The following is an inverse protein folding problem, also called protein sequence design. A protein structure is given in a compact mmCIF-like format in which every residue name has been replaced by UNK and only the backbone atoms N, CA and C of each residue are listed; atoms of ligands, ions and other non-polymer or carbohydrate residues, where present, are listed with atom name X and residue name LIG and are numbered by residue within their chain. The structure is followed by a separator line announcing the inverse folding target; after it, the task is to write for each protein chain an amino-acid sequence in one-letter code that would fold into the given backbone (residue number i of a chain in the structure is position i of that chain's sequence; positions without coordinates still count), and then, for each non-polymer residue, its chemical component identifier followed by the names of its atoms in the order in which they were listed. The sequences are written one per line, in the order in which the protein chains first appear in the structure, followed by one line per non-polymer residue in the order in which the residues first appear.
data_IF_600237670658
#
_entry.id   IF_600237670658
#
_cell.length_a   1.000
_cell.length_b   1.000
_cell.length_c   1.000
_cell.angle_alpha   90.00
_cell.angle_beta   90.00
_cell.angle_gamma   90.00
#
_symmetry.space_group_name_H-M   'P 1'
#
loop_
_entity.id
_entity.type
_entity.pdbx_description
1 polymer ?
#
# COMPACT_ATOMS: atom_id res chain seq x y z
N UNK A 1 -23.46 -18.63 0.26
CA UNK A 1 -23.08 -19.78 -0.58
C UNK A 1 -23.10 -21.11 0.57
N UNK A 2 -23.43 -22.43 0.17
CA UNK A 2 -23.37 -23.63 0.88
C UNK A 2 -23.10 -24.81 -0.17
N UNK A 3 -21.80 -24.83 -0.19
CA UNK A 3 -21.27 -25.99 -1.10
C UNK A 3 -20.74 -27.21 -0.34
N UNK A 4 -21.74 -28.16 -0.78
CA UNK A 4 -21.66 -29.75 -0.23
C UNK A 4 -20.97 -30.27 -1.20
N UNK A 5 -19.65 -30.94 -0.64
CA UNK A 5 -18.78 -31.36 -1.11
C UNK A 5 -18.51 -32.90 -0.74
N UNK A 6 -19.00 -33.73 -1.91
CA UNK A 6 -19.30 -35.36 -1.66
C UNK A 6 -18.47 -36.14 -2.17
N UNK A 7 -17.64 -37.10 -1.55
CA UNK A 7 -16.49 -37.93 -2.64
C UNK A 7 -16.97 -39.19 -1.64
N UNK A 8 -17.30 -39.91 -2.78
CA UNK A 8 -17.90 -41.95 -1.95
C UNK A 8 -18.78 -41.46 -0.93
N UNK A 9 -18.54 -42.01 0.03
CA UNK A 9 -19.56 -42.02 1.13
C UNK A 9 -19.55 -40.77 2.18
N UNK A 10 -18.48 -39.66 1.69
CA UNK A 10 -18.44 -39.03 2.72
C UNK A 10 -18.61 -37.61 2.13
N UNK A 11 -19.65 -36.72 2.71
CA UNK A 11 -19.97 -35.25 2.81
C UNK A 11 -19.51 -34.55 3.89
N UNK A 12 -19.13 -33.20 3.12
CA UNK A 12 -18.12 -31.85 4.03
C UNK A 12 -19.15 -31.05 3.33
N UNK A 13 -19.94 -30.04 4.48
CA UNK A 13 -20.05 -28.75 4.28
C UNK A 13 -19.51 -28.02 4.22
N UNK A 14 -19.44 -27.33 3.49
CA UNK A 14 -18.55 -25.78 3.39
C UNK A 14 -19.51 -24.75 3.34
N UNK A 15 -19.71 -23.65 4.47
CA UNK A 15 -20.18 -22.36 4.32
C UNK A 15 -19.08 -21.42 3.87
N UNK A 16 -19.53 -20.91 2.85
CA UNK A 16 -18.97 -19.58 2.49
C UNK A 16 -19.38 -18.48 2.17
N UNK A 17 -19.11 -17.05 2.51
CA UNK A 17 -19.38 -16.22 2.64
C UNK A 17 -18.69 -14.45 2.40
N UNK A 18 -19.00 -13.85 1.48
CA UNK A 18 -18.14 -12.34 0.93
C UNK A 18 -16.59 -13.25 1.10
N UNK A 19 -16.56 -14.53 0.08
CA UNK A 19 -15.04 -14.87 -0.62
C UNK A 19 -14.48 -15.66 0.88
N UNK A 20 -14.93 -15.36 2.32
CA UNK A 20 -14.30 -16.25 2.95
C UNK A 20 -15.06 -17.99 3.42
N UNK A 21 -14.81 -18.64 4.38
CA UNK A 21 -15.31 -19.89 4.95
C UNK A 21 -15.56 -19.62 6.05
N UNK A 22 -16.51 -19.78 6.24
CA UNK A 22 -17.42 -19.36 7.40
C UNK A 22 -17.58 -20.14 8.28
N UNK A 23 -18.19 -21.61 7.82
CA UNK A 23 -17.70 -22.79 8.86
C UNK A 23 -17.17 -24.35 8.03
N UNK A 24 -16.76 -25.25 8.02
CA UNK A 24 -16.55 -26.73 7.68
C UNK A 24 -17.20 -27.67 8.92
N UNK A 25 -18.52 -28.54 8.33
CA UNK A 25 -18.95 -29.39 9.44
C UNK A 25 -18.16 -30.50 8.38
N UNK A 26 -17.33 -31.52 8.82
CA UNK A 26 -16.46 -32.37 8.35
C UNK A 26 -17.91 -33.40 8.73
N UNK A 27 -16.70 -34.74 7.77
CA UNK A 27 -17.82 -35.55 7.38
C UNK A 27 -17.79 -36.77 8.35
N UNK A 28 -16.73 -36.38 9.71
CA UNK A 28 -16.69 -37.17 10.72
C UNK A 28 -16.63 -36.58 12.00
N UNK A 29 -17.41 -36.57 13.03
CA UNK A 29 -17.46 -36.04 14.47
C UNK A 29 -16.05 -35.45 14.90
N UNK A 30 -15.16 -36.65 14.55
CA UNK A 30 -14.11 -36.78 15.04
C UNK A 30 -12.83 -35.66 14.42
N UNK A 31 -13.00 -35.74 13.28
CA UNK A 31 -12.26 -34.82 12.47
C UNK A 31 -12.40 -33.32 12.85
N UNK A 32 -11.24 -32.45 13.10
CA UNK A 32 -11.16 -31.27 13.52
C UNK A 32 -11.51 -30.53 11.98
N UNK A 33 -12.14 -29.26 12.03
CA UNK A 33 -12.97 -28.56 10.83
C UNK A 33 -11.66 -28.26 10.08
N UNK A 34 -10.62 -27.89 10.02
CA UNK A 34 -9.34 -27.35 9.58
C UNK A 34 -8.64 -28.36 8.38
N UNK A 35 -8.63 -29.58 9.24
CA UNK A 35 -7.96 -30.74 8.81
C UNK A 35 -8.87 -31.18 7.51
N UNK A 36 -10.19 -31.10 7.80
CA UNK A 36 -11.45 -31.56 6.66
C UNK A 36 -11.15 -30.50 5.46
N UNK A 37 -10.92 -29.11 6.06
CA UNK A 37 -11.02 -28.41 4.84
C UNK A 37 -9.84 -28.62 4.29
N UNK A 38 -8.55 -28.44 4.65
CA UNK A 38 -7.14 -28.85 3.71
C UNK A 38 -7.23 -29.60 2.91
N UNK A 39 -7.92 -31.22 3.68
CA UNK A 39 -7.86 -32.47 2.98
C UNK A 39 -9.12 -32.06 1.35
N UNK A 40 -9.92 -31.47 1.40
CA UNK A 40 -11.41 -30.99 0.82
C UNK A 40 -10.53 -30.00 -0.15
N UNK A 41 -9.50 -29.48 -0.16
CA UNK A 41 -9.25 -28.12 -0.82
C UNK A 41 -7.71 -28.97 -1.79
N UNK A 42 -7.35 -29.93 -1.00
CA UNK A 42 -5.92 -30.65 -1.68
C UNK A 42 -7.02 -32.11 -2.85
N UNK A 43 -8.29 -31.88 -2.95
CA UNK A 43 -8.65 -33.17 -3.86
C UNK A 43 -8.06 -32.74 -5.46
N UNK A 44 -7.43 -33.92 -6.28
CA UNK A 44 -6.72 -33.59 -7.41
C UNK A 44 -8.01 -33.36 -8.85
N UNK A 45 -9.59 -33.98 -8.25
CA UNK A 45 -10.11 -33.59 -9.32
C UNK A 45 -11.65 -34.14 -8.88
N UNK A 46 -12.85 -33.44 -9.27
CA UNK A 46 -14.34 -33.99 -8.78
C UNK A 46 -14.75 -32.52 -9.59
N UNK A 47 -16.44 -32.99 -9.23
CA UNK A 47 -17.34 -31.98 -9.81
C UNK A 47 -18.30 -31.79 -8.70
N UNK A 48 -18.57 -30.32 -8.52
CA UNK A 48 -19.41 -29.38 -7.46
C UNK A 48 -20.80 -29.39 -8.06
N UNK A 49 -21.89 -29.61 -7.32
CA UNK A 49 -23.20 -29.01 -7.17
C UNK A 49 -23.65 -27.80 -6.36
N UNK A 50 -24.08 -26.94 -6.80
CA UNK A 50 -24.63 -25.64 -5.75
C UNK A 50 -26.03 -25.83 -6.06
N UNK A 51 -26.53 -26.30 -4.82
CA UNK A 51 -27.91 -26.40 -4.62
C UNK A 51 -28.77 -25.40 -4.75
N UNK A 52 -28.50 -24.36 -3.71
CA UNK A 52 -28.84 -22.83 -2.91
C UNK A 52 -28.17 -21.79 -2.64
N UNK A 53 -28.25 -21.14 -3.05
CA UNK A 53 -28.00 -19.56 -2.95
C UNK A 53 -28.94 -18.44 -1.78
N UNK A 54 -28.53 -18.26 -0.60
CA UNK A 54 -29.35 -16.91 0.04
C UNK A 54 -28.39 -15.79 0.65
N UNK A 55 -28.53 -14.78 0.57
CA UNK A 55 -27.65 -13.80 0.86
C UNK A 55 -28.25 -12.71 2.31
N UNK A 56 -27.53 -12.99 3.68
CA UNK A 56 -28.11 -12.75 4.71
C UNK A 56 -26.33 -11.77 5.16
N UNK A 57 -27.19 -10.87 5.66
CA UNK A 57 -25.92 -9.53 5.94
C UNK A 57 -24.37 -10.20 7.09
N UNK A 58 -23.37 -9.64 7.24
CA UNK A 58 -22.36 -10.61 7.77
C UNK A 58 -22.13 -10.05 9.42
N UNK A 59 -21.08 -10.90 9.66
CA UNK A 59 -20.33 -10.41 10.81
C UNK A 59 -19.03 -11.38 10.53
N UNK A 60 -17.63 -10.32 10.71
CA UNK A 60 -16.20 -10.39 10.76
C UNK A 60 -15.65 -11.22 9.59
N UNK A 61 -14.61 -10.69 8.97
CA UNK A 61 -13.73 -10.49 8.30
C UNK A 61 -12.86 -11.49 8.38
N UNK A 62 -12.66 -12.12 6.90
CA UNK A 62 -11.46 -12.82 6.73
C UNK A 62 -11.11 -11.74 5.77
N UNK A 63 -9.34 -12.21 5.41
CA UNK A 63 -8.57 -11.54 5.04
C UNK A 63 -8.96 -11.48 3.30
N UNK A 64 -8.44 -10.38 2.97
CA UNK A 64 -9.05 -10.42 1.16
C UNK A 64 -7.10 -10.64 0.23
N UNK A 65 -7.71 -11.72 -0.27
CA UNK A 65 -6.17 -12.06 -0.96
C UNK A 65 -5.92 -10.66 -1.75
N UNK A 66 -4.75 -10.57 -1.58
CA UNK A 66 -3.81 -9.97 -2.82
C UNK A 66 -4.25 -9.89 -3.94
N UNK A 67 -4.44 -10.65 -4.56
CA UNK A 67 -5.42 -10.46 -6.17
C UNK A 67 -6.81 -9.63 -5.58
N UNK A 68 -7.51 -10.03 -4.73
CA UNK A 68 -8.50 -9.66 -4.54
C UNK A 68 -8.66 -8.40 -3.75
N UNK A 69 -7.61 -7.78 -3.24
CA UNK A 69 -7.15 -6.65 -2.50
C UNK A 69 -6.89 -5.58 -4.46
N UNK A 70 -5.95 -5.96 -5.10
CA UNK A 70 -5.58 -5.92 -6.45
C UNK A 70 -6.75 -5.31 -7.31
N UNK A 71 -7.34 -6.42 -7.29
CA UNK A 71 -9.19 -6.24 -8.43
C UNK A 71 -10.26 -5.58 -7.42
N UNK A 72 -9.89 -5.04 -6.62
CA UNK A 72 -10.74 -4.39 -6.49
C UNK A 72 -10.08 -2.75 -6.31
N UNK A 73 -8.87 -2.69 -6.16
CA UNK A 73 -8.32 -1.87 -6.73
C UNK A 73 -8.52 -0.99 -8.22
N UNK A 74 -8.14 -2.00 -8.95
CA UNK A 74 -8.73 -1.72 -10.25
C UNK A 74 -10.01 -1.06 -10.40
N UNK A 75 -10.82 -2.10 -9.80
CA UNK A 75 -12.54 -1.75 -10.23
C UNK A 75 -12.74 -0.19 -9.07
N UNK A 76 -12.16 0.19 -8.01
CA UNK A 76 -12.34 1.64 -7.52
C UNK A 76 -11.73 2.65 -8.33
N UNK A 77 -10.27 2.28 -9.40
CA UNK A 77 -9.85 3.30 -10.09
C UNK A 77 -10.94 3.28 -11.03
N UNK A 78 -11.31 2.20 -11.99
CA UNK A 78 -11.79 2.22 -13.27
C UNK A 78 -13.10 3.19 -12.88
N UNK A 79 -13.75 3.42 -11.71
CA UNK A 79 -14.98 3.79 -11.37
C UNK A 79 -15.19 5.34 -10.97
N UNK A 80 -14.26 5.79 -10.34
CA UNK A 80 -13.33 6.93 -9.99
C UNK A 80 -13.39 7.66 -11.48
N UNK A 81 -12.30 7.36 -12.31
CA UNK A 81 -11.97 7.32 -13.80
C UNK A 81 -13.03 8.02 -14.44
N UNK A 82 -14.20 7.10 -14.54
CA UNK A 82 -15.39 7.00 -15.08
C UNK A 82 -16.36 8.15 -14.46
N UNK A 83 -16.54 8.46 -13.78
CA UNK A 83 -16.98 10.11 -12.43
C UNK A 83 -16.19 11.20 -13.05
N UNK A 84 -14.84 11.16 -12.78
CA UNK A 84 -13.77 12.26 -13.28
C UNK A 84 -14.39 12.55 -14.69
N UNK A 85 -14.22 11.73 -15.70
CA UNK A 85 -14.70 11.75 -17.29
C UNK A 85 -15.76 12.56 -17.37
N UNK A 86 -16.79 12.30 -16.55
CA UNK A 86 -17.96 12.82 -16.76
C UNK A 86 -17.98 14.28 -16.17
N UNK A 87 -16.93 14.53 -15.30
CA UNK A 87 -16.75 15.97 -14.63
C UNK A 87 -16.31 16.66 -15.47
N UNK A 88 -15.28 16.29 -16.58
CA UNK A 88 -14.36 17.15 -17.64
C UNK A 88 -13.48 18.10 -17.18
N UNK A 89 -13.11 17.55 -15.63
CA UNK A 89 -11.42 18.05 -15.31
C UNK A 89 -10.63 17.18 -14.56
N UNK A 90 -9.84 16.87 -14.67
CA UNK A 90 -8.69 16.16 -14.33
C UNK A 90 -8.32 16.51 -12.99
N UNK A 91 -8.48 15.95 -12.08
CA UNK A 91 -8.45 16.01 -10.50
C UNK A 91 -8.84 17.76 -10.50
N UNK A 92 -9.96 17.91 -9.88
CA UNK A 92 -10.71 19.45 -9.65
C UNK A 92 -9.84 19.92 -7.92
N UNK A 93 -10.07 21.06 -8.03
CA UNK A 93 -10.02 21.31 -6.27
C UNK A 93 -11.50 21.81 -6.07
N UNK A 94 -11.80 21.79 -5.06
CA UNK A 94 -13.19 21.39 -3.96
C UNK A 94 -13.16 22.84 -3.37
N UNK A 95 -14.05 23.76 -3.19
CA UNK A 95 -14.48 25.05 -2.54
C UNK A 95 -15.44 24.89 -1.74
N UNK A 96 -15.86 25.03 -0.48
CA UNK A 96 -16.91 24.87 0.14
C UNK A 96 -17.54 26.24 0.15
N UNK A 97 -18.92 26.44 -0.39
CA UNK A 97 -19.71 27.67 -0.13
C UNK A 97 -20.15 27.61 1.07
N UNK A 98 -19.77 28.26 1.96
CA UNK A 98 -20.01 28.51 3.34
C UNK A 98 -21.65 29.14 3.83
N UNK A 99 -22.14 29.76 2.57
CA UNK A 99 -23.14 30.16 2.60
C UNK A 99 -24.72 28.78 2.38
N UNK A 100 -24.04 28.35 1.61
CA UNK A 100 -25.19 27.01 1.44
C UNK A 100 -24.59 26.06 2.28
N UNK A 101 -23.39 25.76 3.35
CA UNK A 101 -23.19 24.99 4.25
C UNK A 101 -24.08 25.31 5.24
N UNK A 102 -24.18 26.55 5.79
CA UNK A 102 -24.88 26.80 6.50
C UNK A 102 -26.49 26.59 7.01
N UNK A 103 -26.96 26.27 5.67
CA UNK A 103 -28.33 26.20 5.09
C UNK A 103 -28.38 24.66 5.18
N UNK A 104 -27.25 24.33 4.91
CA UNK A 104 -27.63 22.52 4.39
C UNK A 104 -27.35 21.95 6.11
N UNK A 105 -27.83 20.65 6.22
CA UNK A 105 -27.32 19.80 7.06
C UNK A 105 -26.95 18.74 7.03
N UNK A 106 -25.38 18.48 6.75
CA UNK A 106 -24.39 17.88 6.82
C UNK A 106 -24.96 16.37 8.23
N UNK A 107 -24.78 15.41 7.08
CA UNK A 107 -24.69 14.23 8.13
C UNK A 107 -23.39 13.53 8.77
N UNK A 108 -23.01 13.04 9.50
CA UNK A 108 -21.87 12.51 10.07
C UNK A 108 -20.40 12.67 9.30
N UNK A 109 -20.90 12.00 8.18
CA UNK A 109 -20.49 11.45 6.85
C UNK A 109 -19.88 12.70 6.29
N UNK A 110 -20.96 13.01 5.76
CA UNK A 110 -20.51 14.73 4.81
C UNK A 110 -19.71 15.49 5.80
N UNK A 111 -20.31 15.73 7.00
CA UNK A 111 -19.30 17.26 8.13
C UNK A 111 -17.61 15.98 8.20
N UNK A 112 -18.00 14.71 7.86
CA UNK A 112 -15.89 14.44 8.11
C UNK A 112 -15.56 14.63 6.79
N UNK A 113 -16.34 14.79 5.55
CA UNK A 113 -16.02 14.49 4.29
C UNK A 113 -15.49 16.19 4.08
N UNK A 114 -16.56 16.98 4.76
CA UNK A 114 -16.11 18.90 4.44
C UNK A 114 -15.00 18.75 5.22
N UNK A 115 -14.74 18.44 6.55
CA UNK A 115 -13.45 18.82 6.82
C UNK A 115 -12.29 18.30 6.37
N UNK A 116 -12.40 17.00 5.66
CA UNK A 116 -11.50 16.79 4.83
C UNK A 116 -10.97 17.49 3.57
N UNK A 117 -12.38 18.16 3.35
CA UNK A 117 -12.09 19.13 2.09
C UNK A 117 -11.33 20.44 2.48
N UNK A 118 -11.28 21.03 3.60
CA UNK A 118 -11.07 21.73 4.34
C UNK A 118 -9.60 21.64 4.13
N UNK A 119 -9.08 20.44 4.34
CA UNK A 119 -7.62 19.91 4.20
C UNK A 119 -7.06 19.99 3.81
N UNK A 120 -7.69 19.08 2.12
CA UNK A 120 -7.08 18.70 1.48
C UNK A 120 -8.19 19.00 0.52
N UNK A 121 -8.28 20.06 -0.50
CA UNK A 121 -8.86 20.69 -1.45
C UNK A 121 -9.07 20.14 -2.60
N UNK A 122 -7.64 19.37 -2.68
CA UNK A 122 -8.16 18.25 -4.03
C UNK A 122 -9.25 17.25 -3.75
N UNK A 123 -10.14 17.26 -4.85
CA UNK A 123 -10.89 15.73 -4.96
C UNK A 123 -10.85 14.67 -4.60
N UNK A 124 -9.39 14.26 -5.22
CA UNK A 124 -8.77 12.55 -5.55
C UNK A 124 -8.56 12.50 -3.74
N UNK A 125 -7.66 13.83 -3.40
CA UNK A 125 -7.31 13.44 -2.09
C UNK A 125 -8.49 13.71 -0.78
N UNK A 126 -9.26 14.84 -0.63
CA UNK A 126 -10.34 14.64 0.18
C UNK A 126 -10.94 13.09 0.03
N UNK A 127 -11.34 12.98 -0.82
CA UNK A 127 -12.34 11.32 -1.17
C UNK A 127 -11.54 10.36 -0.62
N UNK A 128 -10.03 10.00 -0.71
CA UNK A 128 -9.33 9.00 -0.78
C UNK A 128 -9.10 9.65 1.17
N UNK A 129 -8.39 10.44 1.55
CA UNK A 129 -8.63 10.74 3.29
C UNK A 129 -10.36 10.72 3.86
N UNK A 130 -11.28 10.79 3.67
CA UNK A 130 -12.17 10.83 3.78
C UNK A 130 -12.84 10.00 4.60
N UNK A 131 -13.35 9.91 6.03
CA UNK A 131 -13.55 8.14 5.86
C UNK A 131 -14.97 7.65 5.45
N UNK A 132 -14.63 6.70 5.07
CA UNK A 132 -15.91 5.96 4.26
C UNK A 132 -14.78 5.47 2.87
N UNK A 133 -15.86 4.15 2.50
CA UNK A 133 -15.75 3.87 1.35
C UNK A 133 -15.05 4.78 0.12
N UNK A 134 -14.54 4.77 -1.04
CA UNK A 134 -14.20 5.58 -2.10
C UNK A 134 -15.44 5.70 -3.28
N UNK A 135 -16.37 4.51 -3.06
CA UNK A 135 -17.30 4.71 -3.84
C UNK A 135 -18.74 5.74 -3.08
N UNK A 136 -18.76 5.89 -1.76
CA UNK A 136 -19.24 6.17 -0.74
C UNK A 136 -19.09 8.04 -0.94
N UNK A 137 -17.38 8.29 -0.43
CA UNK A 137 -16.89 9.21 -0.73
C UNK A 137 -17.41 10.27 -1.69
N UNK A 138 -17.49 9.63 -3.25
CA UNK A 138 -17.44 9.85 -4.24
C UNK A 138 -19.33 10.33 -4.43
N UNK A 139 -19.57 9.89 -3.90
CA UNK A 139 -21.73 10.10 -3.44
C UNK A 139 -21.96 11.32 -3.13
N UNK A 140 -20.73 11.34 -1.95
CA UNK A 140 -21.19 12.21 -1.32
C UNK A 140 -20.78 13.74 -1.76
N UNK A 141 -19.55 13.49 -2.50
CA UNK A 141 -18.94 14.68 -3.54
C UNK A 141 -19.95 15.12 -3.83
N UNK A 142 -20.69 14.19 -4.93
CA UNK A 142 -21.60 14.69 -5.43
C UNK A 142 -23.49 15.19 -5.37
N UNK A 143 -23.43 15.19 -3.86
CA UNK A 143 -24.88 15.13 -3.43
C UNK A 143 -24.53 16.83 -2.56
N UNK A 144 -23.60 16.81 -2.29
CA UNK A 144 -22.58 18.06 -1.70
C UNK A 144 -22.67 18.99 -2.88
N UNK A 145 -22.08 18.70 -4.09
CA UNK A 145 -22.20 19.41 -5.43
C UNK A 145 -23.59 20.06 -5.50
N UNK A 146 -24.31 18.57 -5.69
CA UNK A 146 -25.68 18.56 -6.23
C UNK A 146 -26.29 20.10 -5.46
N UNK A 147 -26.25 19.77 -4.52
CA UNK A 147 -26.61 20.83 -3.19
C UNK A 147 -26.15 22.33 -3.35
N UNK A 148 -25.03 22.36 -3.76
CA UNK A 148 -24.48 23.92 -4.37
C UNK A 148 -23.53 24.07 -2.49
N UNK A 149 -22.94 23.10 -2.08
CA UNK A 149 -22.60 23.12 -0.82
C UNK A 149 -20.58 23.16 -1.10
N UNK A 150 -20.40 22.68 -2.43
CA UNK A 150 -18.91 22.56 -3.01
C UNK A 150 -19.27 22.86 -4.35
N UNK A 151 -18.03 23.06 -5.03
CA UNK A 151 -18.26 24.20 -6.49
C UNK A 151 -16.42 23.58 -6.53
N UNK A 152 -16.37 23.04 -8.21
CA UNK A 152 -14.78 22.97 -8.91
C UNK A 152 -14.35 23.93 -8.92
N UNK A 153 -13.76 24.32 -8.92
CA UNK A 153 -12.31 25.31 -9.05
C UNK A 153 -11.14 24.81 -9.48
N UNK A 154 -11.32 25.12 -11.36
CA UNK A 154 -10.33 24.67 -12.48
C UNK A 154 -8.80 25.11 -11.81
N UNK A 155 -7.81 24.44 -11.53
CA UNK A 155 -6.99 24.62 -10.82
C UNK A 155 -5.80 25.48 -11.88
N UNK A 156 -5.04 26.72 -11.51
CA UNK A 156 -3.98 27.16 -12.10
C UNK A 156 -2.91 26.12 -11.60
N UNK A 157 -2.20 25.41 -11.87
CA UNK A 157 -1.52 24.28 -11.60
C UNK A 157 -0.28 24.77 -10.69
N UNK A 158 -0.69 24.82 -9.24
CA UNK A 158 0.40 24.78 -8.30
C UNK A 158 1.62 24.09 -8.92
N UNK A 159 2.88 24.74 -8.59
CA UNK A 159 3.85 23.92 -9.23
C UNK A 159 4.32 22.42 -8.19
N UNK A 160 3.63 21.48 -9.04
CA UNK A 160 3.69 20.14 -8.22
C UNK A 160 4.78 19.81 -8.08
N UNK A 161 5.90 19.34 -6.63
CA UNK A 161 6.57 18.72 -6.57
C UNK A 161 6.30 17.42 -7.35
N UNK A 162 6.42 17.29 -8.34
CA UNK A 162 5.80 15.43 -9.04
C UNK A 162 7.62 15.30 -9.61
N UNK A 163 7.73 13.72 -9.70
CA UNK A 163 8.98 13.07 -10.21
C UNK A 163 9.10 13.96 -11.26
N UNK A 164 10.60 14.69 -11.77
CA UNK A 164 11.12 14.96 -13.14
C UNK A 164 11.20 14.07 -14.08
N UNK A 165 11.46 14.15 -15.35
CA UNK A 165 11.57 13.82 -16.32
C UNK A 165 13.40 12.80 -15.99
N UNK A 166 14.22 13.83 -15.24
CA UNK A 166 15.32 13.12 -14.87
C UNK A 166 15.27 12.33 -13.86
N UNK A 167 14.23 12.38 -13.14
CA UNK A 167 14.26 11.03 -12.00
C UNK A 167 13.98 10.05 -12.36
N UNK A 168 12.90 10.01 -13.28
CA UNK A 168 12.57 8.73 -14.37
C UNK A 168 13.88 8.07 -15.26
N UNK A 169 14.14 8.92 -15.52
CA UNK A 169 15.69 8.52 -16.40
C UNK A 169 17.05 7.97 -15.41
N UNK A 170 17.31 8.81 -13.90
CA UNK A 170 18.13 8.44 -13.18
C UNK A 170 17.26 6.58 -12.72
N UNK A 171 16.23 6.74 -12.49
CA UNK A 171 15.55 5.10 -11.97
C UNK A 171 16.22 4.01 -13.05
N UNK A 172 15.69 4.56 -14.39
CA UNK A 172 15.47 3.90 -15.36
C UNK A 172 17.56 3.07 -15.79
N UNK A 173 18.29 4.19 -15.47
CA UNK A 173 19.07 3.60 -15.84
C UNK A 173 20.16 3.07 -14.65
N UNK A 174 19.70 3.11 -13.20
CA UNK A 174 20.39 3.22 -12.22
C UNK A 174 19.63 1.72 -11.33
N UNK A 175 18.33 2.14 -11.15
CA UNK A 175 17.61 0.73 -10.32
C UNK A 175 16.96 -0.23 -11.18
N UNK A 176 16.35 0.16 -12.07
CA UNK A 176 15.56 -0.97 -13.04
C UNK A 176 16.60 -1.42 -13.97
N UNK A 177 16.15 -3.09 -14.57
CA UNK A 177 16.99 -3.54 -15.67
C UNK A 177 16.48 -2.87 -16.40
N UNK A 178 16.95 -3.35 -17.23
CA UNK A 178 16.77 -2.96 -19.10
C UNK A 178 15.31 -3.61 -19.37
N UNK A 179 14.79 -2.22 -20.16
CA UNK A 179 13.38 -2.83 -20.87
C UNK A 179 12.39 -3.27 -19.47
N UNK A 180 12.38 -2.67 -18.57
CA UNK A 180 11.45 -2.90 -17.56
C UNK A 180 9.97 -2.41 -17.66
N UNK A 181 8.98 -2.44 -17.65
CA UNK A 181 7.77 -1.78 -17.89
C UNK A 181 6.98 -1.57 -16.17
N UNK A 182 7.43 -2.46 -15.49
CA UNK A 182 7.43 -2.24 -13.92
C UNK A 182 8.14 -2.41 -13.23
N UNK A 183 7.84 -2.05 -12.14
CA UNK A 183 9.29 -1.96 -11.26
C UNK A 183 8.13 -1.89 -9.44
N UNK A 184 9.29 -2.25 -8.90
CA UNK A 184 8.39 -2.60 -7.37
C UNK A 184 9.41 -1.85 -6.24
N UNK A 185 9.44 -1.45 -5.42
CA UNK A 185 9.82 -0.97 -4.15
C UNK A 185 9.47 -1.10 -3.11
N UNK A 186 10.15 -1.71 -1.80
CA UNK A 186 9.65 -2.09 -0.99
C UNK A 186 10.17 -1.03 0.09
N UNK A 187 8.99 -0.61 1.14
CA UNK A 187 10.18 0.73 1.94
C UNK A 187 9.09 -0.53 3.25
N UNK A 188 10.36 -0.70 3.89
CA UNK A 188 10.60 -1.25 5.48
C UNK A 188 10.62 -0.58 6.38
N UNK A 189 10.31 -1.24 7.79
CA UNK A 189 11.00 -0.24 8.92
C UNK A 189 10.03 -0.68 10.31
N UNK A 190 10.40 -0.89 11.26
CA UNK A 190 9.61 -0.51 12.63
C UNK A 190 8.28 -0.14 12.79
N UNK A 191 7.14 -0.54 13.39
CA UNK A 191 5.77 0.56 13.58
C UNK A 191 6.97 2.09 13.80
N UNK A 192 5.96 2.92 13.41
CA UNK A 192 6.17 4.49 13.75
C UNK A 192 7.39 4.76 13.09
N UNK A 193 8.08 4.18 11.91
CA UNK A 193 9.06 4.43 11.17
C UNK A 193 8.95 5.72 9.89
N UNK A 194 7.79 6.16 9.78
CA UNK A 194 7.78 7.13 8.97
C UNK A 194 6.90 6.31 7.38
N UNK A 195 7.24 4.85 7.23
CA UNK A 195 6.75 4.46 6.32
C UNK A 195 5.00 4.72 5.65
N UNK A 196 3.94 4.76 6.43
CA UNK A 196 2.84 5.39 5.77
C UNK A 196 2.93 6.74 5.12
N UNK A 197 3.87 8.02 6.10
CA UNK A 197 4.10 8.81 5.73
C UNK A 197 4.54 9.10 4.49
N UNK A 198 5.61 8.24 3.97
CA UNK A 198 6.85 7.91 2.99
C UNK A 198 5.85 7.74 1.55
N UNK A 199 5.00 6.69 2.03
CA UNK A 199 4.01 6.33 0.85
C UNK A 199 2.74 7.12 0.57
N UNK A 200 2.44 8.14 1.51
CA UNK A 200 1.20 9.03 1.12
C UNK A 200 1.86 10.41 0.62
N UNK A 201 3.45 10.75 0.76
CA UNK A 201 4.28 11.63 0.02
C UNK A 201 4.17 10.96 -1.32
N UNK A 202 4.28 9.95 -1.74
CA UNK A 202 4.84 9.52 -2.85
C UNK A 202 3.67 9.24 -3.85
N UNK A 203 2.35 8.41 -3.10
CA UNK A 203 1.03 8.30 -3.75
C UNK A 203 0.92 9.80 -4.16
N UNK A 204 0.28 10.95 -3.16
CA UNK A 204 -0.41 12.13 -3.35
C UNK A 204 0.11 13.26 -4.65
N UNK A 205 1.55 13.27 -4.80
CA UNK A 205 1.92 13.48 -5.91
C UNK A 205 1.82 13.18 -7.09
N UNK A 206 1.63 11.53 -7.07
CA UNK A 206 1.23 11.04 -8.73
C UNK A 206 -0.15 10.72 -8.85
N UNK A 207 -0.86 11.28 -7.58
CA UNK A 207 -2.84 10.88 -7.55
C UNK A 207 -2.65 9.54 -7.68
N UNK A 208 -1.95 8.58 -7.05
CA UNK A 208 -2.45 7.30 -6.82
C UNK A 208 -3.07 6.97 -5.93
N UNK A 209 -3.79 5.80 -5.97
CA UNK A 209 -4.35 5.27 -4.85
C UNK A 209 -3.44 4.68 -4.21
N UNK A 210 -3.56 5.22 -2.33
CA UNK A 210 -3.26 4.43 -1.15
C UNK A 210 -4.37 3.42 -0.94
N UNK A 211 -3.67 2.03 -0.97
CA UNK A 211 -4.73 0.91 -0.01
C UNK A 211 -3.63 0.54 0.84
N UNK A 212 -3.96 0.76 2.31
CA UNK A 212 -3.93 -0.25 3.57
C UNK A 212 -4.56 -0.94 3.31
N UNK A 213 -3.69 -2.27 4.15
CA UNK A 213 -3.82 -4.02 4.19
C UNK A 213 -2.88 -4.20 5.30
N UNK A 214 -3.92 -4.39 6.76
CA UNK A 214 -3.39 -4.84 8.16
C UNK A 214 -2.28 -3.67 8.23
N UNK A 215 -0.78 -4.70 8.04
CA UNK A 215 0.30 -3.85 8.22
C UNK A 215 0.89 -3.68 6.64
N UNK A 216 0.73 -4.03 6.00
CA UNK A 216 0.86 -3.46 5.19
C UNK A 216 -0.09 -2.02 4.02
N UNK A 217 0.95 -1.22 3.55
CA UNK A 217 0.80 0.06 2.48
C UNK A 217 1.00 -0.18 1.37
N UNK A 218 0.37 0.19 0.33
CA UNK A 218 0.53 0.23 -0.86
C UNK A 218 -0.10 1.08 -1.91
N UNK A 219 0.85 1.44 -3.01
CA UNK A 219 0.14 2.24 -4.11
C UNK A 219 0.98 1.97 -5.20
N UNK A 220 0.43 2.28 -6.57
CA UNK A 220 1.26 1.95 -7.87
C UNK A 220 1.21 3.64 -8.67
N UNK A 221 1.82 3.93 -8.89
CA UNK A 221 2.48 5.18 -9.39
C UNK A 221 3.12 4.84 -11.27
N UNK A 222 2.70 5.96 -12.35
CA UNK A 222 2.91 5.51 -13.32
C UNK A 222 4.45 6.52 -13.59
N UNK A 223 5.39 6.07 -13.70
CA UNK A 223 6.65 6.96 -14.01
C UNK A 223 6.65 7.58 -15.29
N UNK A 224 6.48 7.19 -16.60
CA UNK A 224 6.25 7.73 -17.38
C UNK A 224 5.09 6.95 -18.24
N UNK A 225 4.88 6.93 -19.68
CA UNK A 225 3.96 6.01 -20.66
C UNK A 225 4.54 4.18 -20.31
N UNK A 226 5.43 4.72 -20.59
CA UNK A 226 5.85 2.43 -20.41
C UNK A 226 6.48 2.26 -19.20
N UNK A 227 6.85 2.96 -17.94
CA UNK A 227 6.82 2.34 -16.37
C UNK A 227 6.20 2.99 -15.86
N UNK A 228 5.62 1.63 -14.77
CA UNK A 228 4.89 2.17 -13.58
C UNK A 228 5.87 1.57 -12.37
N UNK A 229 5.95 2.26 -11.47
CA UNK A 229 6.07 1.69 -10.31
C UNK A 229 5.03 1.51 -8.77
N UNK A 230 5.00 0.04 -8.72
CA UNK A 230 4.23 -0.19 -7.36
C UNK A 230 5.56 -0.31 -5.85
N UNK A 231 4.71 0.45 -4.75
CA UNK A 231 5.83 0.42 -3.69
C UNK A 231 4.93 -0.03 -2.34
N UNK A 232 5.59 -0.84 -1.78
CA UNK A 232 4.81 -1.47 -0.74
C UNK A 232 5.69 -0.89 0.80
N UNK A 233 4.84 -0.97 1.58
CA UNK A 233 5.48 -0.30 2.76
C UNK A 233 5.12 -1.63 3.78
N UNK A 234 6.13 -1.81 4.12
CA UNK A 234 5.94 -3.44 4.87
C UNK A 234 6.31 -2.89 6.62
N UNK A 235 5.18 -3.08 7.58
CA UNK A 235 5.99 -2.90 8.77
C UNK A 235 6.33 -4.05 9.56
N UNK A 236 7.46 -4.37 10.22
CA UNK A 236 8.33 -5.72 10.61
C UNK A 236 7.83 -5.57 11.37
N UNK A 237 6.68 -6.38 11.53
CA UNK A 237 5.89 -7.06 13.16
C UNK A 237 6.13 -9.16 12.83
N UNK A 238 4.83 -9.54 13.54
CA UNK A 238 4.97 -11.03 13.45
C UNK A 238 4.41 -11.26 12.10
N UNK A 239 3.86 -10.97 11.34
CA UNK A 239 3.36 -11.08 9.86
C UNK A 239 4.69 -10.33 8.26
N UNK A 240 5.71 -10.13 8.84
CA UNK A 240 6.46 -9.27 8.46
C UNK A 240 7.59 -10.35 7.14
N UNK A 241 7.75 -11.30 7.89
CA UNK A 241 8.45 -12.49 6.75
C UNK A 241 7.32 -13.34 5.84
N UNK A 242 6.08 -13.77 5.73
CA UNK A 242 5.47 -14.20 5.08
C UNK A 242 5.24 -12.92 4.33
N UNK A 243 4.69 -11.93 4.17
CA UNK A 243 4.70 -11.11 3.37
C UNK A 243 5.36 -10.76 2.52
N UNK A 244 6.99 -10.23 3.00
CA UNK A 244 8.12 -9.66 2.27
C UNK A 244 8.48 -10.90 1.00
N UNK A 245 8.23 -12.09 1.50
CA UNK A 245 9.00 -13.47 0.55
C UNK A 245 7.65 -13.09 -0.33
N UNK A 246 6.62 -12.94 -0.30
CA UNK A 246 5.55 -13.18 -1.52
C UNK A 246 5.70 -11.76 -2.30
N UNK A 247 5.79 -10.81 -1.67
CA UNK A 247 6.14 -9.30 -2.58
C UNK A 247 7.27 -9.33 -2.96
N UNK A 248 8.32 -9.77 -2.41
CA UNK A 248 9.97 -9.89 -2.84
C UNK A 248 10.38 -10.33 -4.17
N UNK A 249 9.46 -10.84 -4.81
CA UNK A 249 9.45 -11.55 -6.37
C UNK A 249 9.86 -10.42 -7.22
N UNK A 250 10.91 -10.22 -8.13
CA UNK A 250 10.82 -9.03 -8.83
C UNK A 250 10.90 -7.59 -7.99
N UNK A 251 10.96 -7.62 -7.05
CA UNK A 251 11.71 -6.10 -6.21
C UNK A 251 13.24 -5.99 -6.68
N UNK A 252 13.22 -4.50 -7.17
CA UNK A 252 14.45 -4.12 -7.49
C UNK A 252 15.15 -2.51 -6.64
N UNK A 253 14.38 -2.35 -5.70
CA UNK A 253 15.08 -1.92 -4.70
C UNK A 253 14.09 -1.73 -3.41
N UNK A 254 15.15 -2.08 -1.65
CA UNK A 254 14.37 -1.91 -0.76
C UNK A 254 14.91 -0.32 -0.06
N UNK A 255 13.69 0.03 0.71
CA UNK A 255 13.87 1.33 1.13
C UNK A 255 14.23 1.10 2.73
N UNK A 256 14.50 1.14 3.81
CA UNK A 256 14.75 1.14 4.96
C UNK A 256 14.66 2.09 6.05
N UNK A 257 13.39 2.40 6.40
CA UNK A 257 12.94 3.87 7.17
C UNK A 257 13.74 2.91 8.66
N UNK A 258 14.19 3.51 9.29
CA UNK A 258 14.73 3.83 10.78
C UNK A 258 14.26 5.12 11.55
N UNK A 259 13.66 5.01 12.80
CA UNK A 259 13.12 5.92 13.65
C UNK A 259 14.65 6.34 14.59
N UNK A 260 14.82 7.16 14.57
CA UNK A 260 16.06 7.87 15.52
C UNK A 260 15.51 8.66 16.99
N UNK A 261 14.09 8.32 16.96
CA UNK A 261 13.15 8.98 18.62
C UNK A 261 13.31 7.69 19.02
N UNK A 262 13.62 6.50 18.53
CA UNK A 262 13.29 5.02 19.68
C UNK A 262 14.86 4.25 19.59
N UNK A 263 16.13 4.74 19.91
CA UNK A 263 17.20 4.34 20.26
C UNK A 263 16.99 2.77 20.65
N UNK A 264 16.46 2.39 21.43
CA UNK A 264 16.00 0.81 22.50
C UNK A 264 15.93 0.70 21.20
N UNK A 265 15.50 0.53 20.22
CA UNK A 265 15.06 -0.77 19.06
C UNK A 265 16.09 -0.93 17.99
N UNK A 266 17.37 0.30 18.46
CA UNK A 266 18.59 -0.50 17.55
C UNK A 266 18.98 -2.02 17.22
N UNK A 267 19.17 -2.51 18.54
CA UNK A 267 20.15 -3.51 18.38
C UNK A 267 18.99 -5.00 17.42
N UNK A 268 17.68 -4.41 17.62
CA UNK A 268 16.23 -5.40 16.58
C UNK A 268 16.47 -5.30 15.27
N UNK A 269 16.70 -3.68 15.52
CA UNK A 269 16.75 -2.96 13.86
C UNK A 269 17.97 -3.37 12.98
N UNK A 270 19.28 -3.15 13.40
CA UNK A 270 20.63 -4.08 13.23
C UNK A 270 19.82 -5.35 12.90
N UNK A 271 19.55 -6.31 13.84
CA UNK A 271 19.10 -7.52 13.22
C UNK A 271 18.46 -8.03 11.97
N UNK A 272 17.38 -7.10 12.13
CA UNK A 272 16.74 -7.07 10.40
C UNK A 272 17.34 -6.31 9.15
N UNK A 273 18.00 -5.33 9.53
CA UNK A 273 18.47 -4.63 8.41
C UNK A 273 19.62 -5.74 7.55
N UNK A 274 20.65 -6.50 8.34
CA UNK A 274 21.21 -7.95 8.10
C UNK A 274 20.53 -8.72 7.22
N UNK A 275 19.70 -8.93 7.90
CA UNK A 275 18.84 -10.23 7.84
C UNK A 275 18.15 -9.67 6.34
N UNK A 276 17.56 -8.59 5.98
CA UNK A 276 17.19 -8.38 4.55
C UNK A 276 18.72 -8.11 3.85
N UNK A 277 19.60 -7.52 4.01
CA UNK A 277 20.60 -7.28 2.74
C UNK A 277 21.61 -8.95 2.62
N UNK A 278 21.32 -10.07 4.02
CA UNK A 278 22.00 -11.23 2.99
C UNK A 278 20.53 -11.89 2.05
N UNK A 279 19.57 -11.70 2.25
CA UNK A 279 18.49 -11.91 1.56
C UNK A 279 18.24 -11.81 0.23
N UNK A 280 18.13 -10.00 -0.12
CA UNK A 280 18.05 -10.10 -1.44
C UNK A 280 19.17 -8.84 -1.88
N UNK A 281 19.19 -9.08 -3.23
CA UNK A 281 20.71 -8.93 -4.10
C UNK A 281 19.48 -7.45 -4.53
N UNK A 282 19.18 -6.36 -3.94
CA UNK A 282 19.03 -5.43 -4.92
C UNK A 282 19.16 -4.11 -3.92
N UNK A 283 18.72 -2.98 -5.27
CA UNK A 283 19.54 -1.42 -4.45
C UNK A 283 18.95 -1.29 -3.23
N UNK A 284 19.38 -1.01 -2.11
CA UNK A 284 19.19 -0.48 -0.62
C UNK A 284 19.65 0.86 -0.30
N UNK A 285 19.01 1.37 0.75
CA UNK A 285 18.88 3.12 1.17
C UNK A 285 18.52 2.96 2.73
N UNK A 286 19.11 2.94 3.87
CA UNK A 286 18.55 3.28 4.89
C UNK A 286 18.03 5.31 5.14
N UNK A 287 16.68 5.45 5.27
CA UNK A 287 16.54 6.65 5.75
C UNK A 287 16.28 6.66 7.29
N UNK A 288 16.68 7.91 7.92
CA UNK A 288 16.49 8.37 9.25
C UNK A 288 15.38 9.13 9.31
N UNK A 289 14.55 8.80 10.16
CA UNK A 289 13.39 9.64 10.14
C UNK A 289 13.54 9.78 11.96
N UNK A 290 12.37 10.92 11.97
CA UNK A 290 12.33 11.71 13.38
C UNK A 290 13.40 12.67 13.69
N UNK A 291 13.93 13.05 13.08
CA UNK A 291 15.34 13.88 13.78
C UNK A 291 14.83 14.96 13.99
N UNK A 292 15.24 15.11 15.42
CA UNK A 292 14.68 16.78 16.47
C UNK A 292 16.18 16.84 16.73
N UNK A 293 17.18 17.41 15.73
CA UNK A 293 18.27 18.13 15.81
C UNK A 293 19.54 17.94 14.90
N UNK A 294 20.54 17.68 15.29
CA UNK A 294 21.99 17.50 14.18
C UNK A 294 21.61 15.77 13.34
N UNK A 295 21.52 16.64 11.95
CA UNK A 295 20.69 15.11 10.73
C UNK A 295 22.37 14.56 11.11
N UNK A 296 23.35 15.33 10.68
CA UNK A 296 24.63 14.45 10.48
C UNK A 296 25.04 13.92 11.90
N UNK A 297 24.99 13.99 12.87
CA UNK A 297 24.91 13.47 13.88
C UNK A 297 24.30 12.08 13.98
N UNK A 298 22.64 12.25 13.95
CA UNK A 298 21.53 11.22 13.80
C UNK A 298 21.89 10.20 12.74
N UNK A 299 22.84 10.45 11.52
CA UNK A 299 23.28 9.66 10.28
C UNK A 299 24.48 8.82 10.63
N UNK A 300 25.37 8.97 11.71
CA UNK A 300 26.41 9.02 12.21
C UNK A 300 25.51 7.61 13.27
N UNK A 301 25.11 8.24 14.09
CA UNK A 301 24.52 7.44 15.07
C UNK A 301 24.14 5.88 14.32
N UNK A 302 23.20 5.92 13.76
CA UNK A 302 22.46 4.95 13.02
C UNK A 302 23.20 4.74 12.27
N UNK A 303 23.99 4.75 11.62
CA UNK A 303 24.93 3.81 10.56
C UNK A 303 26.01 2.79 11.38
N UNK A 304 26.77 3.78 12.33
CA UNK A 304 27.42 3.07 13.72
C UNK A 304 26.73 1.83 14.39
N UNK A 305 25.28 2.13 15.44
CA UNK A 305 24.32 1.04 16.14
C UNK A 305 23.77 0.25 15.15
N UNK A 306 23.59 0.35 13.81
CA UNK A 306 23.24 -0.95 13.00
C UNK A 306 24.11 -1.47 12.06
N UNK A 307 25.34 -0.97 12.28
CA UNK A 307 26.76 -1.31 11.20
C UNK A 307 26.53 -1.57 9.88
N UNK A 308 25.77 -0.37 9.16
CA UNK A 308 25.77 -0.30 8.04
C UNK A 308 27.05 -0.09 6.99
N UNK A 309 27.11 -1.36 6.14
CA UNK A 309 28.39 -0.99 5.30
C UNK A 309 28.04 0.03 4.64
N UNK A 310 29.67 0.47 4.39
CA UNK A 310 30.18 1.02 3.80
C UNK A 310 29.19 2.11 2.43
N UNK A 311 28.94 0.67 1.06
CA UNK A 311 28.72 1.08 0.20
C UNK A 311 27.03 1.35 0.33
N UNK A 312 26.76 1.23 1.11
CA UNK A 312 25.24 1.70 1.49
C UNK A 312 25.30 2.81 2.09
N UNK A 313 23.75 3.96 1.30
CA UNK A 313 23.91 5.01 2.21
C UNK A 313 22.84 5.23 3.21
N UNK A 314 23.35 5.95 4.09
CA UNK A 314 22.45 6.65 5.09
C UNK A 314 22.06 7.46 5.05
N UNK A 315 20.72 8.01 4.97
CA UNK A 315 20.02 9.29 4.45
C UNK A 315 19.34 10.25 5.67
N UNK A 316 19.39 11.25 6.11
CA UNK A 316 18.13 11.78 6.85
C UNK A 316 16.74 12.28 6.21
N UNK A 317 15.77 12.13 6.41
CA UNK A 317 14.88 12.07 5.66
C UNK A 317 13.71 11.83 6.17
N UNK A 318 12.95 13.18 6.22
CA UNK A 318 11.62 13.63 6.79
C UNK A 318 10.46 12.72 5.50
N UNK A 319 9.74 12.14 5.88
CA UNK A 319 8.96 11.34 5.04
C UNK A 319 7.76 12.12 4.50
N UNK A 320 7.16 13.07 5.02
CA UNK A 320 6.50 14.09 4.43
C UNK A 320 6.71 15.43 3.77
N UNK A 321 8.00 15.21 3.25
CA UNK A 321 8.62 16.30 2.72
C UNK A 321 9.10 15.84 1.28
N UNK A 322 8.51 15.75 0.07
CA UNK A 322 9.00 14.96 -1.46
C UNK A 322 10.35 15.67 -1.88
N UNK A 323 10.75 16.50 -1.60
CA UNK A 323 12.20 17.14 -2.08
C UNK A 323 13.37 16.01 -1.22
N UNK A 324 13.09 15.61 -0.11
CA UNK A 324 13.65 14.77 0.94
C UNK A 324 13.38 13.37 0.39
N UNK A 325 12.23 12.72 0.47
CA UNK A 325 12.13 11.36 0.05
C UNK A 325 12.68 11.08 -1.72
N UNK A 326 12.55 12.38 -2.19
CA UNK A 326 13.35 12.46 -4.16
C UNK A 326 14.90 11.83 -3.61
N UNK A 327 15.53 12.57 -3.06
CA UNK A 327 16.95 12.70 -2.96
C UNK A 327 17.11 11.07 -2.14
N UNK A 328 16.31 10.67 -1.50
CA UNK A 328 16.44 9.46 -0.71
C UNK A 328 16.45 8.23 -1.68
N UNK A 329 15.48 8.38 -3.15
CA UNK A 329 16.00 7.67 -4.36
C UNK A 329 16.78 7.97 -5.02
N UNK A 330 17.65 8.74 -4.78
CA UNK A 330 18.98 8.87 -5.62
C UNK A 330 20.24 8.19 -4.80
N UNK A 331 19.79 7.77 -3.90
CA UNK A 331 20.92 7.21 -3.15
C UNK A 331 20.78 5.68 -2.37
N UNK A 332 19.67 4.95 -3.76
CA UNK A 332 19.41 3.90 -4.06
C UNK A 332 21.20 3.12 -4.48
N UNK A 333 22.12 2.34 -3.86
CA UNK A 333 22.51 1.71 -4.03
C UNK A 333 22.49 -0.27 -4.08
N UNK A 334 22.99 -0.77 -5.02
CA UNK A 334 23.25 -2.16 -4.49
C UNK A 334 24.75 -3.01 -4.10
N UNK A 335 24.51 -3.40 -2.62
CA UNK A 335 25.79 -3.98 -2.43
C UNK A 335 26.58 -4.97 -3.96
N UNK A 336 27.80 -4.32 -3.89
CA UNK A 336 28.90 -5.41 -4.37
C UNK A 336 28.70 -6.80 -3.80
N UNK A 337 28.20 -7.91 -4.30
CA UNK A 337 28.51 -9.23 -3.65
C UNK A 337 29.54 -9.58 -4.59
N UNK A 338 30.10 -10.13 -3.29
CA UNK A 338 31.53 -10.76 -3.59
C UNK A 338 30.84 -12.00 -4.73
N UNK A 339 31.69 -11.81 -6.35
CA UNK A 339 31.47 -12.97 -6.80
C UNK A 339 32.07 -14.05 -5.71
N UNK A 340 31.12 -15.42 -6.08
CA UNK A 340 31.60 -16.03 -5.54
C UNK A 340 32.46 -17.12 -6.29
N UNK A 341 33.83 -17.07 -5.71
CA UNK A 341 34.89 -17.38 -6.64
C UNK A 341 34.55 -18.91 -6.77
N UNK A 342 34.38 -18.95 -8.65
CA UNK A 342 34.40 -20.17 -9.20
C UNK A 342 36.02 -21.13 -9.27
N UNK A 343 35.64 -21.71 -8.08
CA UNK A 343 36.94 -22.83 -8.11
C UNK A 343 37.01 -23.85 -9.75
N UNK A 344 38.19 -23.01 -10.85
CA UNK A 344 38.35 -24.06 -11.65
C UNK A 344 38.75 -25.32 -11.63
#
# INVERSE_FOLDING_TARGET
LIIKISLNDWSTTVRVGMGHILSVTPAHPQEHPLDTLLKTFQLPAGSFIIRKFEMKRPEKSAFPSIAGVLAEAEFQRREFQKMLDAWGEKNPALEINEKALKKFKPDSTQTALLETIRRHPLLQEAVIMAPGSLLQNLQQVQQLKDAGVIHFVGQEPMEREALLPEDVQFLQQHVFPENVTFGKFIVVGLPTSGKSEFIRTFAGLNQAPLKQVQSLDFTRIRLNDSLQLALFGVSIDEHFQPILEKISEGVQAIIFLVDYGSPERFEYTKYLVHSILNTYDVHFVVGVTHIDGDAEAAIRDVRDALDIPEPLDVVAVNPTNFGEVRRLLYRLKRLPHAEAEEEE
#
